data_IF_433441919006
#
_entry.id   IF_433441919006
#
_cell.length_a   1.000
_cell.length_b   1.000
_cell.length_c   1.000
_cell.angle_alpha   90.00
_cell.angle_beta   90.00
_cell.angle_gamma   90.00
#
_symmetry.space_group_name_H-M   'P 1'
#
loop_
_entity.id
_entity.type
_entity.pdbx_description
1 polymer ?
#
# COMPACT_ATOMS: atom_id res chain seq x y z
N UNK A 1 -4.75 -24.60 9.53
CA UNK A 1 -3.55 -24.39 10.34
C UNK A 1 -3.83 -23.60 11.34
N UNK A 2 -2.52 -23.97 12.02
CA UNK A 2 -2.50 -24.39 13.93
C UNK A 2 -2.45 -22.61 14.14
N UNK A 3 -1.95 -21.45 13.71
CA UNK A 3 -1.54 -20.35 13.67
C UNK A 3 -2.77 -18.80 13.41
N UNK A 4 -3.77 -18.93 12.79
CA UNK A 4 -4.44 -17.51 12.52
C UNK A 4 -5.18 -18.31 11.16
N UNK A 5 -5.74 -16.79 10.20
CA UNK A 5 -6.49 -16.81 8.75
C UNK A 5 -5.91 -15.44 8.13
N UNK A 6 -5.26 -15.94 7.12
CA UNK A 6 -5.22 -14.91 6.40
C UNK A 6 -5.93 -14.72 4.93
N UNK A 7 -6.24 -13.49 5.03
CA UNK A 7 -6.77 -12.84 3.51
C UNK A 7 -6.37 -11.98 3.09
N UNK A 8 -6.22 -11.92 1.56
CA UNK A 8 -5.44 -10.59 1.09
C UNK A 8 -5.83 -11.44 -0.27
N UNK A 9 -5.54 -10.05 -1.52
CA UNK A 9 -6.09 -10.11 -3.09
C UNK A 9 -4.88 -10.96 -3.93
N UNK A 10 -3.55 -11.25 -3.23
CA UNK A 10 -3.16 -12.58 -4.08
C UNK A 10 -2.35 -13.73 -3.58
N UNK A 11 -2.29 -15.15 -3.93
CA UNK A 11 -1.83 -16.35 -3.21
C UNK A 11 -0.20 -16.12 -2.95
N UNK A 12 0.38 -15.40 -3.56
CA UNK A 12 1.84 -14.81 -3.03
C UNK A 12 1.83 -14.06 -1.61
N UNK A 13 0.99 -13.20 -1.90
CA UNK A 13 0.88 -12.53 -0.23
C UNK A 13 0.31 -13.08 0.29
N UNK A 14 -0.67 -13.58 0.53
CA UNK A 14 -0.96 -14.98 1.69
C UNK A 14 0.11 -15.82 1.60
N UNK A 15 0.73 -16.50 0.88
CA UNK A 15 1.83 -17.66 1.47
C UNK A 15 3.31 -16.70 2.18
N UNK A 16 3.21 -15.68 1.77
CA UNK A 16 4.09 -14.93 2.47
C UNK A 16 3.57 -14.47 4.07
N UNK A 17 2.54 -14.24 4.19
CA UNK A 17 2.02 -13.99 5.34
C UNK A 17 2.05 -15.28 6.05
N UNK A 18 1.89 -16.33 5.58
CA UNK A 18 2.16 -18.05 6.11
C UNK A 18 3.18 -18.25 6.88
N UNK A 19 4.65 -17.84 5.74
CA UNK A 19 5.37 -18.46 6.24
C UNK A 19 6.17 -17.72 6.73
N UNK A 20 5.69 -16.35 7.59
CA UNK A 20 6.06 -15.27 8.47
C UNK A 20 5.35 -16.04 9.53
N UNK A 21 4.33 -16.56 9.87
CA UNK A 21 3.55 -16.94 10.47
C UNK A 21 4.09 -18.67 11.27
N UNK A 22 4.69 -19.37 10.48
CA UNK A 22 5.18 -20.34 10.40
C UNK A 22 6.70 -20.11 10.77
N UNK A 23 7.62 -19.20 10.47
CA UNK A 23 8.68 -18.59 11.52
C UNK A 23 8.32 -18.25 12.75
N UNK A 24 7.29 -18.17 13.54
CA UNK A 24 6.74 -17.95 14.69
C UNK A 24 6.77 -16.01 14.52
N UNK A 25 6.28 -15.52 13.92
CA UNK A 25 5.85 -14.27 13.62
C UNK A 25 4.71 -14.00 14.11
N UNK A 26 4.34 -12.79 14.58
CA UNK A 26 2.40 -12.58 15.06
C UNK A 26 2.05 -12.08 13.59
N UNK A 27 0.78 -11.46 13.75
CA UNK A 27 -0.03 -11.16 12.99
C UNK A 27 0.86 -9.83 12.40
N UNK A 28 1.47 -9.32 13.11
CA UNK A 28 1.59 -7.89 12.50
C UNK A 28 3.07 -8.09 11.46
N UNK A 29 3.75 -8.86 12.05
CA UNK A 29 4.96 -9.24 11.14
C UNK A 29 4.54 -9.47 9.79
N UNK A 30 3.48 -10.77 9.98
CA UNK A 30 2.86 -11.24 8.95
C UNK A 30 2.19 -10.52 7.82
N UNK A 31 1.20 -9.46 8.56
CA UNK A 31 0.77 -8.23 7.40
C UNK A 31 2.07 -7.64 7.16
N UNK A 32 2.76 -6.86 7.69
CA UNK A 32 4.02 -6.34 6.92
C UNK A 32 4.56 -6.82 6.04
N UNK A 33 5.07 -8.05 5.95
CA UNK A 33 5.89 -8.91 5.07
C UNK A 33 4.85 -8.99 3.96
N UNK A 34 3.67 -9.11 4.24
CA UNK A 34 2.53 -9.24 2.97
C UNK A 34 2.27 -8.28 2.47
N UNK A 35 2.16 -7.27 2.71
CA UNK A 35 2.76 -5.62 2.17
C UNK A 35 3.56 -5.69 1.29
N UNK A 36 4.39 -6.02 2.03
CA UNK A 36 5.80 -5.86 1.16
C UNK A 36 5.74 -6.83 0.30
N UNK A 37 5.38 -7.88 0.10
CA UNK A 37 5.36 -9.11 -0.56
C UNK A 37 4.16 -8.27 -1.81
N UNK A 38 3.17 -7.72 -1.65
CA UNK A 38 2.43 -7.73 -2.71
C UNK A 38 2.43 -6.04 -3.64
N UNK A 39 3.33 -5.70 -2.87
CA UNK A 39 4.00 -4.24 -3.84
C UNK A 39 4.77 -5.18 -5.02
N UNK A 40 5.28 -6.36 -5.16
CA UNK A 40 5.53 -7.15 -6.75
C UNK A 40 4.59 -7.86 -7.04
N UNK A 41 3.66 -8.58 -6.50
CA UNK A 41 2.68 -9.80 -6.96
C UNK A 41 1.62 -8.69 -7.14
N UNK A 42 1.24 -7.27 -6.52
CA UNK A 42 -0.12 -6.30 -6.89
C UNK A 42 0.47 -5.12 -7.13
N UNK A 43 1.45 -4.79 -7.82
CA UNK A 43 2.59 -3.76 -7.93
C UNK A 43 1.83 -2.63 -8.89
N UNK A 44 0.38 -2.88 -9.10
CA UNK A 44 -0.89 -1.72 -10.12
C UNK A 44 -1.52 -1.15 -8.70
N UNK A 45 -1.34 -1.85 -7.86
CA UNK A 45 -2.20 -1.10 -6.09
C UNK A 45 -1.34 -0.69 -5.20
N UNK A 46 -0.44 -1.61 -5.38
CA UNK A 46 0.27 -0.64 -4.04
C UNK A 46 2.05 -0.83 -4.35
N UNK A 47 2.58 0.16 -3.48
CA UNK A 47 3.90 0.09 -3.73
C UNK A 47 4.73 0.65 -2.49
N UNK A 48 5.88 0.91 -2.58
CA UNK A 48 6.92 1.94 -1.57
C UNK A 48 6.64 3.05 -1.65
N UNK A 49 5.98 4.12 -2.83
CA UNK A 49 5.71 5.46 -3.19
C UNK A 49 4.74 5.97 -2.71
N UNK A 50 3.88 4.46 -1.95
CA UNK A 50 2.04 4.84 -1.82
C UNK A 50 1.39 5.46 -0.51
N UNK A 51 0.96 5.12 0.19
CA UNK A 51 0.58 5.42 1.49
C UNK A 51 -0.68 4.49 2.23
N UNK A 52 -1.21 4.65 3.12
CA UNK A 52 -2.23 3.74 3.76
C UNK A 52 -2.44 4.15 5.11
N UNK A 53 -3.63 3.35 5.75
CA UNK A 53 -3.49 3.33 7.15
C UNK A 53 -3.71 1.56 7.49
N UNK A 54 -3.10 1.10 8.62
CA UNK A 54 -3.03 0.11 9.63
C UNK A 54 -3.78 -0.04 10.63
N UNK A 55 -4.99 -0.74 10.70
CA UNK A 55 -5.25 -0.91 11.58
C UNK A 55 -5.23 -2.55 12.68
N UNK A 56 -4.41 -2.21 13.62
CA UNK A 56 -3.76 -2.89 14.75
C UNK A 56 -4.43 -2.91 16.04
N UNK A 57 -4.68 -4.47 16.36
CA UNK A 57 -5.61 -5.01 17.68
C UNK A 57 -4.76 -5.84 18.53
N UNK A 58 -3.70 -5.42 19.19
CA UNK A 58 -2.88 -6.07 20.06
C UNK A 58 -3.64 -6.95 21.13
N UNK A 59 -3.11 -8.39 21.52
CA UNK A 59 -4.38 -8.83 22.50
C UNK A 59 -4.17 -8.31 23.80
N UNK A 60 -5.43 -7.99 24.22
CA UNK A 60 -4.98 -7.62 25.81
C UNK A 60 -4.65 -6.02 25.97
N UNK A 61 -4.96 -5.32 24.52
CA UNK A 61 -5.00 -3.93 24.97
C UNK A 61 -5.58 -3.29 24.03
N UNK A 62 -5.77 -1.85 23.83
CA UNK A 62 -6.78 -1.27 23.10
C UNK A 62 -6.28 -1.23 21.68
N UNK A 63 -7.50 -1.46 20.38
CA UNK A 63 -6.56 -1.08 19.40
C UNK A 63 -6.10 0.26 18.68
N UNK A 64 -5.37 0.59 18.17
CA UNK A 64 -4.24 1.46 17.26
C UNK A 64 -4.48 1.57 15.53
N UNK A 65 -4.37 2.67 15.14
CA UNK A 65 -4.69 2.77 13.68
C UNK A 65 -3.58 3.74 13.74
N UNK A 66 -2.45 3.01 12.56
CA UNK A 66 -1.05 3.97 12.11
C UNK A 66 -1.23 4.50 11.08
N UNK A 67 -1.68 5.58 10.62
CA UNK A 67 -1.89 6.76 9.18
C UNK A 67 -0.67 6.84 8.94
N UNK A 68 -0.50 6.41 7.38
CA UNK A 68 1.16 6.86 6.69
C UNK A 68 0.50 7.01 5.00
N UNK A 69 -1.13 7.65 5.65
CA UNK A 69 -1.74 8.03 3.95
C UNK A 69 -0.20 9.32 3.66
N UNK A 70 -0.20 9.94 2.21
CA UNK A 70 0.61 10.59 1.41
C UNK A 70 0.28 11.57 1.94
N UNK A 71 1.19 12.62 2.17
CA UNK A 71 1.45 14.54 2.89
C UNK A 71 1.24 14.90 1.42
N UNK A 72 -0.20 15.88 0.79
CA UNK A 72 0.22 16.40 -0.13
C UNK A 72 1.36 17.64 0.09
N UNK A 73 2.32 17.78 -0.51
CA UNK A 73 3.60 18.80 -0.55
C UNK A 73 2.58 20.20 -0.95
N UNK A 74 3.82 21.32 -0.23
CA UNK A 74 2.87 22.51 -0.10
C UNK A 74 3.09 22.93 -1.12
N UNK A 75 2.04 24.23 -1.55
CA UNK A 75 1.76 24.44 -3.10
C UNK A 75 2.93 25.24 -3.46
N UNK A 76 3.46 25.96 -4.61
CA UNK A 76 4.59 26.14 -5.64
C UNK A 76 4.52 27.08 -6.44
N UNK A 77 3.31 27.84 -6.26
CA UNK A 77 2.51 29.01 -7.67
C UNK A 77 3.57 29.45 -8.21
N UNK A 78 3.53 29.41 -9.30
CA UNK A 78 4.44 29.58 -10.71
C UNK A 78 5.86 28.56 -11.21
N UNK A 79 5.71 26.83 -10.56
CA UNK A 79 6.57 25.68 -11.05
C UNK A 79 5.85 25.29 -12.25
N UNK A 80 6.90 24.95 -13.26
CA UNK A 80 5.89 24.53 -14.12
C UNK A 80 5.89 22.77 -13.77
N UNK A 81 4.73 21.93 -13.38
CA UNK A 81 4.52 20.77 -12.86
C UNK A 81 4.45 19.87 -14.56
N UNK A 82 4.90 18.91 -14.63
CA UNK A 82 4.64 17.88 -15.42
C UNK A 82 3.69 17.26 -14.71
N UNK A 83 2.40 17.34 -14.87
CA UNK A 83 1.03 17.11 -14.38
C UNK A 83 -0.25 17.25 -14.94
N UNK A 84 -0.40 16.25 -16.01
CA UNK A 84 -2.12 16.27 -16.91
C UNK A 84 -2.39 14.70 -16.76
N UNK A 85 -3.83 15.07 -16.78
CA UNK A 85 -4.52 13.99 -16.80
C UNK A 85 -5.08 13.08 -17.96
N UNK A 86 -5.44 11.84 -17.91
CA UNK A 86 -5.34 10.99 -18.75
C UNK A 86 -6.39 10.05 -18.14
N UNK A 87 -7.82 9.62 -19.06
CA UNK A 87 -8.75 8.71 -19.19
C UNK A 87 -8.21 7.78 -18.87
N UNK A 88 -8.79 6.53 -18.14
CA UNK A 88 -8.93 5.23 -18.28
C UNK A 88 -9.72 4.58 -18.01
N UNK A 89 -10.15 4.15 -19.33
CA UNK A 89 -11.59 3.08 -19.35
C UNK A 89 -11.66 1.46 -18.67
N UNK A 90 -12.43 1.64 -17.55
CA UNK A 90 -12.88 0.35 -17.07
C UNK A 90 -14.29 -0.91 -17.45
N UNK A 91 -14.44 0.15 -18.57
CA UNK A 91 -15.80 -0.61 -19.21
C UNK A 91 -17.10 -0.21 -18.95
N UNK A 92 -17.74 0.15 -17.42
CA UNK A 92 -19.00 0.24 -17.55
C UNK A 92 -18.71 2.01 -16.75
N UNK A 93 -17.46 2.02 -16.72
CA UNK A 93 -17.08 3.68 -16.40
C UNK A 93 -15.68 4.16 -16.64
N UNK A 94 -15.42 5.31 -16.32
CA UNK A 94 -14.34 5.99 -17.14
C UNK A 94 -13.66 6.89 -16.15
N UNK A 95 -12.08 6.71 -15.70
CA UNK A 95 -11.59 7.59 -14.04
C UNK A 95 -10.66 8.14 -14.63
N UNK A 96 -10.69 9.37 -14.44
CA UNK A 96 -9.75 10.15 -14.63
C UNK A 96 -8.42 9.72 -13.56
N UNK A 97 -7.50 10.36 -14.27
CA UNK A 97 -6.29 9.98 -13.46
C UNK A 97 -5.07 11.23 -13.90
N UNK A 98 -4.45 11.69 -12.96
CA UNK A 98 -3.48 12.37 -12.99
C UNK A 98 -2.02 11.96 -13.20
N UNK A 99 -0.99 12.14 -13.88
CA UNK A 99 0.10 11.37 -13.82
C UNK A 99 1.31 12.81 -14.00
N UNK A 100 2.01 12.19 -14.26
CA UNK A 100 3.51 12.42 -14.31
C UNK A 100 4.41 13.27 -13.04
N UNK A 101 5.55 13.90 -13.16
CA UNK A 101 5.74 14.04 -11.55
C UNK A 101 4.98 15.33 -10.66
N UNK A 102 4.59 16.16 -11.11
CA UNK A 102 3.85 17.05 -10.28
C UNK A 102 2.13 15.80 -9.78
N UNK A 103 2.18 14.94 -9.65
CA UNK A 103 0.99 14.04 -9.28
C UNK A 103 1.62 13.11 -8.12
N UNK A 104 2.55 13.27 -7.64
CA UNK A 104 3.50 13.17 -6.49
C UNK A 104 3.17 13.68 -5.39
N UNK A 105 2.49 12.56 -4.56
CA UNK A 105 2.90 13.33 -2.85
C UNK A 105 3.73 12.26 -2.10
N UNK A 106 4.19 12.81 -0.74
CA UNK A 106 4.93 12.25 -0.28
C UNK A 106 5.02 10.77 0.34
N UNK A 107 5.03 9.78 0.05
CA UNK A 107 5.02 8.37 0.33
C UNK A 107 4.94 8.59 1.85
N UNK A 108 3.86 7.24 2.31
CA UNK A 108 4.03 6.81 3.81
C UNK A 108 4.24 5.49 3.85
N UNK A 109 3.67 4.69 2.74
CA UNK A 109 3.92 3.64 2.77
C UNK A 109 5.33 2.58 3.75
N UNK A 110 6.43 3.18 3.24
CA UNK A 110 7.70 2.51 3.68
C UNK A 110 7.62 2.93 5.42
N UNK A 111 7.42 4.45 5.65
CA UNK A 111 7.32 4.24 6.56
C UNK A 111 6.71 4.15 7.69
N UNK A 112 5.18 3.98 7.31
CA UNK A 112 4.23 3.11 8.07
C UNK A 112 4.09 1.72 8.35
N UNK A 113 4.80 0.75 7.43
CA UNK A 113 4.85 -0.48 8.05
C UNK A 113 6.31 -1.15 8.46
N UNK A 114 7.54 -0.01 8.27
CA UNK A 114 8.86 0.01 9.52
C UNK A 114 8.17 0.60 10.67
N UNK A 115 7.37 0.85 10.55
CA UNK A 115 6.76 1.78 12.24
C UNK A 115 5.75 0.31 13.28
N UNK A 116 5.13 0.43 11.99
CA UNK A 116 3.81 -0.93 12.72
C UNK A 116 4.84 -2.14 13.28
N UNK A 117 5.66 -2.68 12.24
CA UNK A 117 7.21 -3.59 12.25
C UNK A 117 7.64 -3.54 13.71
N UNK A 118 8.31 -2.33 14.05
CA UNK A 118 9.29 -1.50 14.94
C UNK A 118 8.41 -1.91 16.40
N UNK A 119 6.94 -1.07 16.42
CA UNK A 119 5.75 -1.47 17.57
C UNK A 119 5.43 -2.24 17.82
N UNK A 120 5.09 -3.23 16.82
CA UNK A 120 4.28 -4.91 17.08
C UNK A 120 4.57 -5.83 16.65
N UNK A 121 6.13 -5.54 15.92
CA UNK A 121 6.35 -6.72 15.48
C UNK A 121 7.24 -7.86 15.99
N UNK A 122 7.76 -8.68 15.70
CA UNK A 122 8.39 -9.77 16.96
C UNK A 122 9.73 -10.44 16.33
N UNK A 123 9.76 -10.45 14.98
CA UNK A 123 10.62 -11.00 14.12
C UNK A 123 11.88 -10.23 13.78
N UNK A 124 13.41 -10.45 13.38
CA UNK A 124 13.64 -9.66 12.90
C UNK A 124 13.67 -8.90 11.77
N UNK A 125 13.46 -7.86 10.83
CA UNK A 125 13.01 -7.00 10.14
C UNK A 125 13.69 -7.81 8.42
N UNK A 126 14.32 -8.51 8.91
CA UNK A 126 15.20 -9.59 7.54
C UNK A 126 14.13 -10.32 6.83
N UNK A 127 13.34 -10.94 8.10
CA UNK A 127 12.50 -12.24 8.10
C UNK A 127 11.68 -11.91 7.62
N UNK A 128 11.30 -10.46 8.24
CA UNK A 128 9.73 -9.95 7.34
C UNK A 128 9.67 -9.90 6.02
N UNK A 129 11.15 -9.35 5.58
CA UNK A 129 10.91 -8.52 4.49
C UNK A 129 11.45 -10.15 3.09
N UNK A 130 11.95 -10.88 3.66
CA UNK A 130 12.36 -12.22 3.21
C UNK A 130 11.55 -12.49 1.97
N UNK A 131 10.53 -12.92 2.27
CA UNK A 131 9.87 -13.69 0.84
C UNK A 131 9.47 -12.14 -0.01
N UNK A 132 9.03 -11.18 0.53
CA UNK A 132 9.12 -9.65 -0.34
C UNK A 132 10.18 -9.82 -1.42
N UNK A 133 11.55 -9.99 -0.82
CA UNK A 133 13.31 -9.97 -1.50
C UNK A 133 13.21 -10.94 -2.50
N UNK A 134 12.77 -12.19 -2.14
CA UNK A 134 12.73 -13.16 -3.25
C UNK A 134 11.62 -13.23 -3.94
N UNK A 135 10.26 -12.89 -4.17
CA UNK A 135 9.39 -13.01 -4.78
C UNK A 135 10.04 -11.76 -5.98
N UNK A 136 10.31 -10.32 -5.38
CA UNK A 136 11.62 -9.21 -6.21
C UNK A 136 12.27 -10.18 -7.26
N UNK A 137 13.30 -10.84 -6.51
CA UNK A 137 13.93 -11.95 -7.64
C UNK A 137 13.65 -12.62 -8.60
N UNK A 138 12.51 -13.61 -8.23
CA UNK A 138 12.35 -15.18 -8.58
C UNK A 138 11.33 -14.44 -9.95
N UNK A 139 10.27 -13.80 -9.17
CA UNK A 139 9.36 -12.77 -10.38
C UNK A 139 7.99 -13.63 -9.65
N UNK A 140 6.88 -13.04 -10.14
CA UNK A 140 5.45 -13.62 -10.35
C UNK A 140 4.81 -13.39 -11.45
N UNK A 141 4.37 -14.75 -12.20
CA UNK A 141 3.54 -14.81 -13.10
C UNK A 141 1.84 -13.93 -13.32
N UNK A 142 1.75 -13.27 -14.04
CA UNK A 142 0.81 -12.31 -13.78
C UNK A 142 -0.42 -13.22 -14.42
N UNK A 143 -1.39 -12.88 -13.58
CA UNK A 143 -3.27 -13.50 -13.90
C UNK A 143 -3.63 -12.65 -14.74
N UNK A 144 -5.01 -13.06 -15.10
CA UNK A 144 -5.75 -12.42 -15.40
C UNK A 144 -6.09 -11.01 -15.26
N UNK A 145 -6.79 -11.06 -13.81
CA UNK A 145 -6.40 -9.83 -13.29
C UNK A 145 -5.40 -8.61 -13.76
N UNK A 146 -3.67 -9.75 -13.53
CA UNK A 146 -3.19 -8.34 -13.38
C UNK A 146 -2.66 -8.21 -14.99
N UNK A 147 -3.23 -9.11 -16.25
CA UNK A 147 -3.54 -8.81 -17.67
C UNK A 147 -4.32 -7.32 -17.71
N UNK A 148 -5.33 -7.83 -17.33
CA UNK A 148 -6.72 -6.61 -17.44
C UNK A 148 -6.03 -5.08 -16.74
N UNK A 149 -5.54 -5.40 -15.57
CA UNK A 149 -4.96 -4.12 -15.05
C UNK A 149 -3.64 -3.21 -15.81
N UNK A 150 -2.60 -4.14 -16.69
CA UNK A 150 -1.62 -4.40 -17.20
C UNK A 150 -2.25 -3.21 -18.12
N UNK A 151 -3.03 -4.10 -18.91
CA UNK A 151 -3.92 -3.59 -20.53
C UNK A 151 -4.20 -1.88 -20.23
N UNK A 152 -5.15 -1.90 -19.28
CA UNK A 152 -5.91 -0.60 -18.91
C UNK A 152 -5.09 0.68 -18.48
N UNK A 153 -3.87 -0.04 -17.65
CA UNK A 153 -3.33 0.96 -17.00
C UNK A 153 -1.55 1.62 -18.02
N UNK A 154 -1.66 0.84 -18.84
CA UNK A 154 -0.35 0.43 -19.74
C UNK A 154 -0.10 2.25 -19.93
N UNK A 155 -0.57 3.42 -20.28
CA UNK A 155 -0.47 4.87 -20.78
C UNK A 155 0.13 5.67 -19.41
N UNK A 156 -0.18 4.57 -18.40
CA UNK A 156 0.48 5.39 -17.05
C UNK A 156 1.64 4.74 -17.03
N UNK A 157 1.71 3.48 -16.67
CA UNK A 157 3.02 2.39 -16.21
C UNK A 157 4.30 2.32 -17.61
N UNK A 158 3.76 3.05 -18.45
CA UNK A 158 5.04 3.10 -19.55
C UNK A 158 4.72 5.00 -19.92
N UNK A 159 4.71 5.31 -18.82
CA UNK A 159 4.91 6.70 -19.45
C UNK A 159 6.36 7.45 -19.07
N UNK A 160 6.89 6.92 -18.26
CA UNK A 160 8.25 7.39 -18.15
C UNK A 160 9.45 5.91 -18.46
N UNK A 161 10.81 6.38 -18.93
CA UNK A 161 11.58 5.72 -19.43
C UNK A 161 11.75 4.32 -18.53
N UNK A 162 11.92 4.81 -17.25
CA UNK A 162 12.13 3.65 -16.38
C UNK A 162 10.86 2.85 -16.34
N UNK A 163 9.84 3.45 -16.27
CA UNK A 163 8.46 2.59 -16.53
C UNK A 163 8.47 1.60 -17.57
N UNK A 164 8.54 2.08 -18.72
CA UNK A 164 9.07 1.22 -20.10
C UNK A 164 9.97 0.17 -19.65
N UNK A 165 11.02 0.47 -18.81
CA UNK A 165 12.05 -0.59 -19.32
C UNK A 165 11.29 -1.61 -18.14
N UNK A 166 10.54 -1.34 -17.33
CA UNK A 166 10.48 -2.39 -15.98
C UNK A 166 8.92 -3.49 -16.54
N UNK A 167 7.89 -2.33 -17.01
CA UNK A 167 6.58 -3.16 -17.64
C UNK A 167 6.54 -3.36 -18.65
N UNK A 168 7.58 -3.14 -19.51
CA UNK A 168 7.39 -3.89 -21.46
C UNK A 168 8.73 -4.88 -21.64
N UNK A 169 8.21 -5.95 -22.43
CA UNK A 169 9.05 -6.95 -23.04
C UNK A 169 8.99 -7.01 -24.33
N UNK A 170 10.20 -6.81 -25.15
CA UNK A 170 10.24 -6.98 -26.29
C UNK A 170 9.54 -5.86 -27.37
N UNK A 171 9.04 -4.27 -26.18
CA UNK A 171 8.16 -3.27 -26.83
C UNK A 171 7.15 -3.45 -26.50
N UNK A 172 6.06 -4.47 -25.98
CA UNK A 172 5.10 -4.07 -25.59
C UNK A 172 4.62 -4.60 -24.28
N UNK A 173 3.70 -4.34 -23.35
CA UNK A 173 3.67 -4.14 -21.80
C UNK A 173 3.66 -5.46 -21.70
N UNK A 174 3.92 -5.89 -20.73
CA UNK A 174 3.77 -7.41 -20.23
C UNK A 174 2.07 -7.85 -20.13
N UNK A 175 2.08 -9.17 -19.97
CA UNK A 175 0.30 -9.31 -20.06
C UNK A 175 0.25 -10.94 -19.14
N UNK A 176 -0.84 -10.97 -19.06
CA UNK A 176 -1.23 -12.35 -18.31
C UNK A 176 -0.25 -13.82 -19.01
N UNK A 177 0.06 -14.58 -17.80
CA UNK A 177 0.96 -15.36 -18.38
C UNK A 177 2.71 -14.99 -18.32
N UNK A 178 2.72 -13.70 -18.54
CA UNK A 178 4.09 -13.48 -18.70
C UNK A 178 4.87 -13.04 -17.03
N UNK A 179 6.07 -13.09 -16.98
CA UNK A 179 6.72 -13.44 -15.36
C UNK A 179 7.05 -11.76 -15.16
N UNK A 180 6.45 -11.11 -14.29
CA UNK A 180 7.10 -9.94 -14.00
C UNK A 180 8.36 -9.70 -12.61
N UNK A 181 9.40 -9.01 -12.97
CA UNK A 181 10.48 -9.27 -12.05
C UNK A 181 10.80 -7.89 -11.58
N UNK A 182 11.51 -7.81 -10.52
CA UNK A 182 11.69 -6.57 -9.76
C UNK A 182 12.92 -6.22 -9.17
N UNK A 183 14.12 -6.96 -9.83
CA UNK A 183 15.31 -7.00 -8.74
C UNK A 183 15.61 -5.76 -8.22
N UNK A 184 15.74 -4.54 -8.59
CA UNK A 184 15.73 -3.15 -8.08
C UNK A 184 15.12 -3.13 -7.33
N UNK A 185 13.61 -3.66 -6.77
CA UNK A 185 13.20 -3.59 -5.69
C UNK A 185 13.23 -4.32 -4.82
N UNK A 186 14.20 -5.76 -5.29
CA UNK A 186 14.92 -6.70 -3.77
C UNK A 186 15.88 -5.88 -3.39
N UNK A 187 17.17 -5.12 -4.33
CA UNK A 187 17.96 -4.13 -3.84
C UNK A 187 17.46 -3.06 -2.71
N UNK A 188 16.33 -2.50 -3.10
CA UNK A 188 15.53 -1.61 -2.15
C UNK A 188 14.93 -1.94 -0.72
N UNK A 189 14.80 -3.59 -0.76
CA UNK A 189 14.30 -4.02 0.26
C UNK A 189 15.29 -3.92 1.39
N UNK A 190 16.98 -4.65 0.58
CA UNK A 190 18.10 -5.00 1.33
C UNK A 190 18.38 -3.51 1.88
N UNK A 191 18.60 -2.40 1.59
CA UNK A 191 18.92 -1.18 1.76
C UNK A 191 17.73 -1.12 3.16
N UNK A 192 16.40 -1.32 2.96
CA UNK A 192 15.68 -0.82 4.50
C UNK A 192 15.75 -1.66 5.33
N UNK A 193 16.41 -3.09 5.36
CA UNK A 193 17.38 -4.12 6.22
C UNK A 193 18.01 -3.17 7.23
N UNK A 194 19.19 -2.43 6.37
CA UNK A 194 20.28 -1.94 6.82
C UNK A 194 20.30 -0.61 7.37
N UNK A 195 19.25 0.31 6.62
CA UNK A 195 19.26 1.74 7.15
C UNK A 195 18.06 1.89 7.40
N UNK A 196 16.71 1.02 7.18
CA UNK A 196 15.54 1.50 7.98
C UNK A 196 15.16 2.73 7.26
N UNK A 197 14.03 3.41 7.69
CA UNK A 197 13.33 4.71 6.97
C UNK A 197 13.83 5.68 6.54
N UNK A 198 15.81 5.28 7.39
CA UNK A 198 16.67 6.90 6.73
C UNK A 198 16.98 6.93 5.17
N UNK A 199 16.75 5.74 5.01
CA UNK A 199 17.44 5.56 3.69
C UNK A 199 16.84 5.94 2.51
N UNK A 200 15.46 5.83 3.28
CA UNK A 200 14.42 6.42 2.37
C UNK A 200 13.78 7.79 2.12
N UNK A 201 14.06 8.40 3.26
CA UNK A 201 13.56 9.80 3.65
C UNK A 201 14.75 10.37 4.22
N UNK A 202 15.95 10.48 4.21
CA UNK A 202 16.92 10.99 4.15
C UNK A 202 18.30 10.48 3.92
N UNK A 203 18.37 9.38 3.48
CA UNK A 203 19.50 9.01 2.56
C UNK A 203 19.30 8.84 0.78
N UNK A 204 20.31 7.96 0.27
CA UNK A 204 20.28 7.72 -1.33
C UNK A 204 19.13 7.28 -2.17
N UNK A 205 17.97 7.34 -0.90
CA UNK A 205 16.77 7.08 -1.45
C UNK A 205 16.00 8.31 -1.89
N UNK A 206 16.11 9.22 -0.79
CA UNK A 206 15.33 10.55 -0.74
C UNK A 206 15.76 11.56 -1.70
N UNK A 207 17.97 11.14 -2.12
CA UNK A 207 18.24 11.77 -3.41
C UNK A 207 17.54 11.75 -4.80
N UNK A 208 17.24 9.77 -4.62
CA UNK A 208 16.89 9.34 -5.85
C UNK A 208 15.39 9.70 -6.14
N UNK A 209 14.50 9.84 -4.86
CA UNK A 209 13.23 10.63 -5.13
C UNK A 209 13.36 12.06 -5.64
N UNK A 210 14.27 12.98 -5.40
CA UNK A 210 13.98 14.09 -5.45
C UNK A 210 14.71 14.46 -6.66
N UNK A 211 15.62 13.67 -7.28
CA UNK A 211 16.08 13.63 -8.58
C UNK A 211 15.38 13.49 -9.68
N UNK A 212 14.37 12.10 -9.65
CA UNK A 212 13.07 11.67 -10.27
C UNK A 212 11.87 12.89 -10.33
N UNK A 213 11.46 13.77 -8.96
CA UNK A 213 10.12 13.90 -9.44
C UNK A 213 10.00 15.23 -8.84
N UNK A 214 11.41 15.77 -8.04
CA UNK A 214 11.66 17.44 -8.04
C UNK A 214 11.36 18.42 -8.30
N UNK A 215 12.55 17.80 -9.67
CA UNK A 215 12.46 19.37 -11.06
C UNK A 215 11.00 19.66 -11.70
N UNK A 216 9.82 19.25 -11.86
CA UNK A 216 8.89 19.19 -12.51
C UNK A 216 7.72 18.90 -11.14
N UNK A 217 7.82 18.43 -10.46
CA UNK A 217 7.00 18.01 -8.97
C UNK A 217 6.71 19.07 -8.22
N UNK A 218 6.29 18.27 -6.99
CA UNK A 218 5.96 19.43 -5.48
C UNK A 218 6.88 18.85 -4.54
N UNK A 219 7.69 17.66 -4.43
CA UNK A 219 8.08 17.48 -3.70
C UNK A 219 9.85 18.33 -2.85
N UNK A 220 10.23 18.34 -2.10
CA UNK A 220 11.38 19.55 -1.49
C UNK A 220 11.65 18.37 -0.59
N UNK A 221 13.11 18.57 0.08
CA UNK A 221 13.96 17.67 0.67
C UNK A 221 13.41 18.08 2.10
N UNK A 222 12.50 19.41 2.57
CA UNK A 222 11.96 19.33 3.88
C UNK A 222 11.02 18.88 3.52
N UNK A 223 9.94 18.22 2.64
CA UNK A 223 8.76 17.06 2.45
C UNK A 223 8.99 15.72 3.28
N UNK A 224 10.13 15.28 2.63
CA UNK A 224 10.62 13.68 2.75
C UNK A 224 11.37 13.82 4.28
N UNK A 225 11.58 14.79 4.73
CA UNK A 225 12.52 15.00 6.21
C UNK A 225 11.31 15.22 7.34
N UNK A 226 10.47 16.04 7.07
CA UNK A 226 9.15 16.08 8.18
C UNK A 226 8.02 14.96 7.92
N UNK A 227 7.99 14.02 6.88
CA UNK A 227 7.29 13.03 7.13
C UNK A 227 6.64 12.14 8.21
N UNK A 228 5.60 12.21 8.81
CA UNK A 228 5.37 11.78 10.14
C UNK A 228 4.43 10.23 10.10
N UNK A 229 4.34 9.51 10.50
CA UNK A 229 3.43 8.66 10.54
C UNK A 229 2.36 8.85 11.90
N UNK A 230 1.50 8.60 12.26
CA UNK A 230 0.58 9.49 12.87
C UNK A 230 -0.25 8.28 13.58
N UNK A 231 -0.38 7.54 14.89
CA UNK A 231 -0.76 6.80 15.46
C UNK A 231 -1.97 7.24 16.29
N UNK A 232 -3.26 6.85 15.69
CA UNK A 232 -4.52 6.98 16.08
C UNK A 232 -5.47 6.24 16.72
N UNK A 233 -6.07 6.89 17.72
CA UNK A 233 -7.37 5.98 18.19
C UNK A 233 -8.10 5.82 16.96
N UNK A 234 -9.04 4.29 16.75
CA UNK A 234 -9.88 4.44 16.02
C UNK A 234 -11.11 4.45 16.40
N UNK A 235 -12.05 4.83 15.39
CA UNK A 235 -13.62 5.18 15.61
C UNK A 235 -14.13 3.96 16.16
N UNK A 236 -14.71 4.33 17.24
CA UNK A 236 -15.20 2.96 17.98
C UNK A 236 -16.56 3.17 17.87
N UNK A 237 -17.56 2.14 17.12
CA UNK A 237 -18.76 2.79 17.18
C UNK A 237 -19.49 1.01 17.66
N UNK A 238 -20.12 1.51 18.69
CA UNK A 238 -21.26 0.16 18.68
C UNK A 238 -22.58 0.26 18.13
N UNK A 239 -22.67 -1.42 17.89
CA UNK A 239 -23.85 -1.62 16.67
C UNK A 239 -24.39 -3.11 17.32
N UNK A 240 -25.27 -2.96 17.70
CA UNK A 240 -26.23 -4.24 18.32
C UNK A 240 -24.98 -4.87 19.60
N UNK A 241 -25.22 -5.92 19.72
CA UNK A 241 -24.31 -6.74 20.80
C UNK A 241 -22.56 -6.55 20.75
N UNK A 242 -22.41 -6.11 19.25
CA UNK A 242 -20.47 -5.79 18.73
C UNK A 242 -20.17 -4.10 18.96
N UNK A 243 -18.86 -4.49 19.00
CA UNK A 243 -17.98 -3.50 18.73
C UNK A 243 -17.23 -3.27 17.48
N UNK A 244 -17.60 -1.94 16.89
CA UNK A 244 -16.60 -1.78 15.46
C UNK A 244 -15.48 -0.74 15.89
N UNK A 245 -14.57 -1.05 15.09
CA UNK A 245 -13.38 -0.02 15.07
C UNK A 245 -12.91 0.52 13.80
N UNK A 246 -13.18 1.31 13.37
CA UNK A 246 -12.78 1.75 11.47
C UNK A 246 -11.87 3.15 12.05
N UNK A 247 -11.37 3.67 10.66
CA UNK A 247 -10.60 4.76 10.61
C UNK A 247 -11.04 5.74 11.12
N UNK A 248 -10.44 6.72 12.07
CA UNK A 248 -11.28 7.97 12.12
C UNK A 248 -11.01 9.19 11.00
N UNK A 249 -11.39 10.74 11.40
CA UNK A 249 -10.92 11.18 10.49
C UNK A 249 -9.04 11.30 10.36
N UNK A 250 -8.00 12.07 9.28
CA UNK A 250 -9.19 12.10 8.20
C UNK A 250 -9.85 11.26 7.36
N UNK A 251 -9.79 9.82 7.15
CA UNK A 251 -10.46 8.99 6.30
C UNK A 251 -12.08 9.36 6.42
N UNK A 252 -12.91 9.91 5.74
CA UNK A 252 -14.29 9.95 5.54
C UNK A 252 -14.79 8.31 5.94
N UNK A 253 -14.07 7.02 4.70
CA UNK A 253 -15.06 6.16 4.99
C UNK A 253 -15.64 5.30 6.07
N UNK A 254 -14.46 5.79 7.27
CA UNK A 254 -15.13 4.93 8.64
C UNK A 254 -15.98 5.83 9.39
N UNK A 255 -15.98 7.15 8.65
CA UNK A 255 -17.08 8.65 9.56
C UNK A 255 -18.43 8.01 8.83
N UNK A 256 -18.09 7.73 7.55
CA UNK A 256 -19.86 7.32 6.39
C UNK A 256 -20.11 6.05 7.33
N UNK A 257 -19.05 4.73 7.45
CA UNK A 257 -19.78 3.23 8.01
C UNK A 257 -20.26 3.72 9.26
N UNK A 258 -19.59 4.55 10.07
CA UNK A 258 -20.20 4.97 11.83
C UNK A 258 -21.54 5.41 11.70
N UNK A 259 -21.40 6.38 11.12
CA UNK A 259 -22.70 6.96 10.56
C UNK A 259 -23.94 6.05 9.90
N UNK A 260 -23.67 5.22 8.65
CA UNK A 260 -25.18 4.32 7.93
C UNK A 260 -25.23 3.43 9.40
N UNK A 261 -24.45 2.51 10.13
CA UNK A 261 -23.93 1.59 11.09
C UNK A 261 -25.37 2.01 11.95
N UNK A 262 -25.31 3.89 12.84
CA UNK A 262 -25.82 4.21 13.59
C UNK A 262 -27.55 4.83 13.21
N UNK A 263 -27.37 4.87 11.86
CA UNK A 263 -28.60 5.20 10.97
C UNK A 263 -29.26 3.84 11.41
N UNK A 264 -28.64 2.72 11.03
CA UNK A 264 -29.19 1.42 10.82
C UNK A 264 -30.27 0.90 12.12
N UNK A 265 -28.66 1.00 12.86
CA UNK A 265 -29.86 0.88 14.90
C UNK A 265 -30.72 1.83 15.11
N UNK A 266 -30.80 2.72 14.92
CA UNK A 266 -31.66 3.99 14.94
C UNK A 266 -33.31 3.57 14.06
N UNK A 267 -32.80 3.24 12.95
CA UNK A 267 -34.12 3.02 12.49
C UNK A 267 -35.03 1.71 12.78
N UNK A 268 -35.82 1.58 12.51
CA UNK A 268 -36.68 0.30 13.29
C UNK A 268 -36.69 -1.13 11.43
N UNK A 269 -35.76 -0.84 10.81
CA UNK A 269 -35.82 -1.92 10.01
C UNK A 269 -35.62 -2.68 10.70
N UNK A 270 -36.54 -4.07 10.63
CA UNK A 270 -36.92 -5.22 11.16
C UNK A 270 -36.07 -6.11 9.95
N UNK A 271 -34.64 -6.39 9.66
CA UNK A 271 -34.36 -7.19 8.52
C UNK A 271 -34.60 -8.55 8.57
N UNK A 272 -36.24 -8.74 8.63
CA UNK A 272 -36.38 -10.61 8.40
C UNK A 272 -35.45 -11.18 7.59
N UNK A 273 -34.33 -11.48 7.80
CA UNK A 273 -32.91 -12.25 7.02
C UNK A 273 -33.86 -13.71 7.03
N UNK A 274 -34.83 -14.02 6.26
CA UNK A 274 -35.41 -15.49 6.21
C UNK A 274 -33.95 -16.18 5.16
N UNK A 275 -32.79 -16.48 5.58
CA UNK A 275 -32.11 -17.11 4.59
C UNK A 275 -32.75 -18.72 4.54
N UNK A 276 -32.82 -19.28 2.71
CA UNK A 276 -33.47 -20.19 2.96
C UNK A 276 -32.39 -21.36 3.40
N UNK A 277 -32.75 -22.29 3.66
CA UNK A 277 -31.70 -23.88 4.46
C UNK A 277 -31.12 -24.08 3.10
#
# INVERSE_FOLDING_TARGET
MKFGSIAAGNKTTVQSARDILECGGNAFDAAVGAVFTSMVSEFTLTGPGGGGAFLAYPNGKEPILFDFFVDTPPPQPNKDLDFFSILIDFGPAKQEFHIGQGSVAVPGNTAGLLTVHERLGKLPLKTVLEPAIETARKGVILNESHGYLMKILDPILTHSSSGKKLFTQKGKILKEGDNFQNPAFADFLEELIIHGTDFFYKGSGAKLILETFGQKGLLTPECLANYEVIERTPLKIDFHDKTFYTNPVPSIGGTLIAFTLQLIENSRFSFDMDVPG
#
